data_IF_068708298739
#
_entry.id   IF_068708298739
#
_cell.length_a   1.000
_cell.length_b   1.000
_cell.length_c   1.000
_cell.angle_alpha   90.00
_cell.angle_beta   90.00
_cell.angle_gamma   90.00
#
_symmetry.space_group_name_H-M   'P 1'
#
loop_
_entity.id
_entity.type
_entity.pdbx_description
1 polymer ?
#
# COMPACT_ATOMS: atom_id res chain seq x y z
N UNK A 1 -11.49 25.82 9.37
CA UNK A 1 -11.54 24.48 10.68
C UNK A 1 -10.20 24.63 11.15
N UNK A 2 -9.92 23.59 12.35
CA UNK A 2 -9.34 22.77 13.08
C UNK A 2 -7.84 22.19 12.41
N UNK A 3 -8.19 21.24 11.54
CA UNK A 3 -7.39 20.78 10.75
C UNK A 3 -7.04 21.36 9.44
N UNK A 4 -7.02 22.65 8.85
CA UNK A 4 -6.51 23.64 8.05
C UNK A 4 -5.25 24.17 9.02
N UNK A 5 -5.73 24.68 10.65
CA UNK A 5 -4.65 25.18 11.24
C UNK A 5 -3.62 24.44 11.76
N UNK A 6 -4.07 23.21 11.58
CA UNK A 6 -3.01 21.99 12.10
C UNK A 6 -1.89 21.91 10.93
N UNK A 7 -2.67 21.75 9.34
CA UNK A 7 -1.36 21.68 8.56
C UNK A 7 -0.82 23.19 8.60
N UNK A 8 -1.16 24.20 8.95
CA UNK A 8 -0.53 25.21 8.53
C UNK A 8 0.63 25.42 9.99
N UNK A 9 0.29 24.66 10.79
CA UNK A 9 1.24 24.96 11.45
C UNK A 9 2.18 23.64 11.50
N UNK A 10 1.95 22.49 10.95
CA UNK A 10 2.56 21.71 10.15
C UNK A 10 3.92 22.12 9.44
N UNK A 11 3.44 23.01 8.54
CA UNK A 11 4.34 22.90 7.08
C UNK A 11 5.52 24.67 8.13
N UNK A 12 4.82 25.34 9.47
CA UNK A 12 5.72 25.88 9.61
C UNK A 12 6.68 25.32 10.81
N UNK A 13 6.32 24.54 11.15
CA UNK A 13 7.76 23.94 11.60
C UNK A 13 8.70 22.39 10.71
N UNK A 14 8.36 22.53 9.62
CA UNK A 14 8.95 21.98 8.44
C UNK A 14 8.29 20.40 8.82
N UNK A 15 7.59 19.91 9.32
CA UNK A 15 6.58 18.62 9.64
C UNK A 15 6.18 18.35 7.74
N UNK A 16 6.23 17.45 7.40
CA UNK A 16 5.63 16.71 6.12
C UNK A 16 4.18 16.40 6.88
N UNK A 17 3.19 16.64 5.70
CA UNK A 17 2.20 16.07 5.71
C UNK A 17 1.53 14.39 5.15
N UNK A 18 1.87 13.73 5.54
CA UNK A 18 1.35 12.50 4.79
C UNK A 18 0.06 12.17 4.81
N UNK A 19 -0.43 12.15 3.21
CA UNK A 19 -1.78 11.74 2.83
C UNK A 19 -2.05 10.36 2.77
N UNK A 20 -1.22 9.40 2.34
CA UNK A 20 -1.88 8.36 3.20
C UNK A 20 -3.09 7.63 4.66
N UNK A 21 -3.83 6.89 4.28
CA UNK A 21 -4.94 6.66 5.57
C UNK A 21 -5.85 7.91 4.97
N UNK A 22 -5.86 8.87 4.64
CA UNK A 22 -6.58 10.22 5.02
C UNK A 22 -8.05 9.49 3.69
N UNK A 23 -8.92 9.93 4.58
CA UNK A 23 -10.52 10.09 3.21
C UNK A 23 -10.49 11.12 1.92
N UNK A 24 -11.02 10.67 0.96
CA UNK A 24 -11.00 11.82 0.07
C UNK A 24 -10.66 13.32 0.38
N UNK A 25 -12.02 13.16 0.92
CA UNK A 25 -12.19 15.12 1.32
C UNK A 25 -10.99 15.33 2.32
N UNK A 26 -10.47 15.14 3.00
CA UNK A 26 -9.86 15.51 3.89
C UNK A 26 -8.05 15.70 3.30
N UNK A 27 -7.91 14.42 2.29
CA UNK A 27 -6.93 14.62 1.03
C UNK A 27 -7.28 16.25 0.23
N UNK A 28 -8.33 16.52 -0.17
CA UNK A 28 -8.48 18.15 -1.09
C UNK A 28 -8.34 18.86 0.07
N UNK A 29 -8.89 19.15 1.26
CA UNK A 29 -8.63 19.78 2.41
C UNK A 29 -6.85 20.33 2.29
N UNK A 30 -6.85 19.39 3.00
CA UNK A 30 -4.78 18.99 2.91
C UNK A 30 -4.14 19.41 1.44
N UNK A 31 -4.25 19.29 0.47
CA UNK A 31 -3.37 19.58 -0.52
C UNK A 31 -3.75 21.22 -1.03
N UNK A 32 -5.53 21.64 -0.56
CA UNK A 32 -5.83 22.68 -1.21
C UNK A 32 -5.47 23.99 0.27
N UNK A 33 -4.61 23.43 1.56
CA UNK A 33 -4.16 24.22 2.59
C UNK A 33 -2.64 24.11 2.27
N UNK A 34 -2.24 23.23 2.42
CA UNK A 34 -0.52 22.74 2.01
C UNK A 34 -0.27 23.71 1.48
N UNK A 35 0.77 24.31 2.11
CA UNK A 35 2.20 25.41 1.28
C UNK A 35 3.19 24.28 0.94
N UNK A 36 3.77 23.49 1.14
CA UNK A 36 4.79 22.54 1.45
C UNK A 36 4.14 21.28 0.82
N UNK A 37 5.46 20.74 -0.11
CA UNK A 37 5.49 19.23 -0.40
C UNK A 37 4.30 18.32 0.53
N UNK A 38 3.47 17.81 0.07
CA UNK A 38 2.93 16.65 0.59
C UNK A 38 3.67 15.08 0.88
N UNK A 39 3.59 13.82 1.14
CA UNK A 39 4.17 12.38 0.69
C UNK A 39 2.96 11.85 0.68
N UNK A 40 2.56 10.93 -0.05
CA UNK A 40 1.93 9.76 0.37
C UNK A 40 2.98 8.65 0.74
N UNK A 41 3.08 8.45 1.82
CA UNK A 41 3.92 7.48 2.34
C UNK A 41 3.85 5.79 1.90
N UNK A 42 2.83 5.29 1.63
CA UNK A 42 2.68 4.31 1.06
C UNK A 42 0.96 4.25 0.55
N UNK A 43 0.71 4.07 -1.16
CA UNK A 43 -0.54 4.19 -1.43
C UNK A 43 -0.03 3.57 -3.35
N UNK A 44 -0.79 3.12 -3.70
CA UNK A 44 -1.20 2.56 -5.35
C UNK A 44 -1.87 3.53 -5.71
N UNK A 45 -1.64 2.91 -7.05
CA UNK A 45 -3.19 3.55 -8.48
C UNK A 45 -4.63 3.15 -8.34
N UNK A 46 -5.68 3.54 -7.80
CA UNK A 46 -7.04 3.23 -7.82
C UNK A 46 -7.13 2.54 -9.15
N UNK A 47 -7.00 3.35 -10.54
CA UNK A 47 -7.44 2.94 -11.49
C UNK A 47 -7.15 1.39 -11.67
N UNK A 48 -6.02 0.73 -11.24
CA UNK A 48 -5.08 -0.47 -11.36
C UNK A 48 -6.16 -1.43 -10.52
N UNK A 49 -6.25 -0.95 -9.02
CA UNK A 49 -6.51 -1.77 -8.42
C UNK A 49 -7.61 -0.84 -7.61
N UNK A 50 -8.81 -0.73 -7.67
CA UNK A 50 -9.91 0.27 -7.00
C UNK A 50 -10.33 -0.13 -5.39
N UNK A 51 -9.44 0.11 -4.40
CA UNK A 51 -9.31 0.13 -3.45
C UNK A 51 -9.59 1.56 -2.91
N UNK A 52 -10.10 1.75 -1.56
CA UNK A 52 -10.76 2.83 -1.21
C UNK A 52 -8.81 3.60 -0.27
N UNK A 53 -7.69 2.67 -0.08
CA UNK A 53 -6.55 3.03 0.32
C UNK A 53 -5.97 3.28 -1.15
N UNK A 54 -6.18 3.09 -2.31
CA UNK A 54 -5.33 3.72 -3.39
C UNK A 54 -5.61 5.21 -4.08
N UNK A 55 -4.98 5.75 -4.29
CA UNK A 55 -5.47 7.05 -5.10
C UNK A 55 -5.85 7.29 -6.20
N UNK A 56 -6.62 8.35 -6.57
CA UNK A 56 -7.60 8.20 -8.11
C UNK A 56 -6.35 9.14 -8.68
N UNK A 57 -6.34 9.31 -10.46
CA UNK A 57 -5.83 9.77 -10.94
C UNK A 57 -5.96 11.19 -10.48
N UNK A 58 -6.81 11.90 -10.48
CA UNK A 58 -6.95 13.28 -10.02
C UNK A 58 -5.81 13.68 -9.02
N UNK A 59 -5.97 12.85 -7.41
CA UNK A 59 -5.36 12.56 -6.30
C UNK A 59 -3.83 12.90 -7.05
N UNK A 60 -3.58 12.10 -7.40
CA UNK A 60 -2.10 11.29 -8.05
C UNK A 60 -1.32 12.76 -8.90
N UNK A 61 -2.15 13.17 -9.76
CA UNK A 61 -2.24 14.73 -10.46
C UNK A 61 -1.98 15.46 -9.29
N UNK A 62 -2.54 15.40 -8.36
CA UNK A 62 -2.70 17.06 -7.35
C UNK A 62 -1.24 16.91 -6.58
N UNK A 63 -0.94 15.35 -5.78
CA UNK A 63 0.46 15.43 -5.36
C UNK A 63 1.73 16.01 -6.38
N UNK A 64 1.40 15.38 -7.55
CA UNK A 64 2.92 16.01 -8.39
C UNK A 64 2.75 17.39 -8.78
N UNK A 65 1.26 17.73 -9.14
CA UNK A 65 1.39 19.70 -8.95
C UNK A 65 1.91 20.29 -7.47
N UNK A 66 1.67 19.11 -6.49
CA UNK A 66 2.23 20.31 -5.24
C UNK A 66 3.33 19.81 -5.20
N UNK A 67 4.19 19.15 -5.83
CA UNK A 67 5.71 18.52 -5.77
C UNK A 67 6.08 17.79 -4.65
N UNK A 68 4.78 17.11 -4.58
CA UNK A 68 4.90 16.22 -3.62
C UNK A 68 5.53 14.42 -4.02
N UNK A 69 5.52 13.57 -3.16
CA UNK A 69 5.72 11.85 -3.68
C UNK A 69 4.90 11.25 -3.36
N UNK A 70 4.86 10.45 -4.11
CA UNK A 70 3.84 8.54 -3.99
C UNK A 70 4.46 7.80 -3.48
N UNK A 71 4.75 7.23 -2.32
CA UNK A 71 6.01 5.90 -2.55
C UNK A 71 4.51 4.73 -2.57
N UNK A 72 5.27 3.44 -3.31
CA UNK A 72 4.15 2.62 -3.18
C UNK A 72 4.23 1.64 -2.13
N UNK A 73 3.02 1.01 -1.98
CA UNK A 73 2.63 0.16 -0.81
C UNK A 73 2.67 -0.98 -1.12
N UNK A 74 3.04 -2.06 -0.58
CA UNK A 74 3.53 -3.81 -1.29
C UNK A 74 2.30 -4.41 -0.69
N UNK A 75 1.38 -3.92 0.23
CA UNK A 75 0.55 -4.71 0.43
C UNK A 75 -0.41 -5.63 -0.95
N UNK A 76 -0.52 -6.79 -0.91
CA UNK A 76 -1.02 -7.65 -1.94
C UNK A 76 -2.78 -7.02 -2.55
N UNK A 77 -3.14 -7.00 -0.97
CA UNK A 77 -4.44 -5.83 -1.25
C UNK A 77 -4.80 -4.87 -2.01
N UNK A 78 -3.79 -4.16 -2.14
CA UNK A 78 -3.77 -2.53 -2.81
C UNK A 78 -3.39 -2.79 -4.17
N UNK A 79 -2.12 -4.35 -4.66
CA UNK A 79 -1.69 -4.34 -5.47
C UNK A 79 -2.66 -4.82 -6.70
N UNK A 80 -3.16 -6.28 -5.81
CA UNK A 80 -4.49 -6.85 -6.97
C UNK A 80 -5.77 -6.91 -6.06
N UNK A 81 -6.56 -6.44 -7.02
CA UNK A 81 -8.27 -6.67 -6.51
C UNK A 81 -8.69 -7.49 -6.31
N UNK A 82 -8.24 -8.77 -7.06
CA UNK A 82 -8.81 -10.31 -6.48
C UNK A 82 -8.01 -10.78 -5.38
N UNK A 83 -6.85 -10.15 -5.02
CA UNK A 83 -6.03 -11.15 -3.88
C UNK A 83 -7.41 -11.27 -2.59
N UNK A 84 -8.18 -10.25 -2.18
CA UNK A 84 -8.47 -10.66 -0.72
C UNK A 84 -9.86 -11.54 -1.11
N UNK A 85 -10.18 -12.06 -2.34
CA UNK A 85 -11.08 -12.85 -2.59
C UNK A 85 -10.34 -14.16 -2.84
N UNK A 86 -9.59 -14.08 -3.02
CA UNK A 86 -8.29 -15.66 -3.29
C UNK A 86 -7.82 -15.58 -2.03
N UNK A 87 -7.18 -14.69 -1.18
CA UNK A 87 -7.06 -14.74 0.40
C UNK A 87 -8.31 -15.49 1.20
N UNK A 88 -9.85 -14.88 1.01
CA UNK A 88 -10.67 -15.33 1.36
C UNK A 88 -11.20 -17.00 1.32
N UNK A 89 -10.85 -17.06 0.18
CA UNK A 89 -10.55 -18.95 -0.62
C UNK A 89 -9.63 -19.66 0.09
N UNK A 90 -8.59 -19.16 0.51
CA UNK A 90 -7.32 -19.83 0.96
C UNK A 90 -7.91 -19.85 2.28
N UNK A 91 -8.34 -19.39 3.25
CA UNK A 91 -8.49 -19.19 4.61
C UNK A 91 -9.76 -20.14 4.68
N UNK A 92 -10.61 -20.14 3.88
CA UNK A 92 -12.35 -21.17 3.81
C UNK A 92 -11.33 -22.43 3.62
N UNK A 93 -10.76 -23.12 2.80
CA UNK A 93 -10.29 -24.27 2.93
C UNK A 93 -9.56 -24.66 4.38
N UNK A 94 -8.38 -23.87 4.96
CA UNK A 94 -8.10 -24.15 6.10
C UNK A 94 -8.88 -23.43 7.35
N UNK A 95 -10.18 -23.27 7.34
CA UNK A 95 -10.69 -22.60 8.45
C UNK A 95 -10.55 -23.92 9.38
N UNK A 96 -10.90 -25.19 9.18
CA UNK A 96 -10.52 -25.80 10.53
C UNK A 96 -9.19 -25.89 11.87
N UNK A 97 -8.36 -26.29 10.90
CA UNK A 97 -6.97 -25.48 11.42
C UNK A 97 -6.82 -24.51 12.15
N UNK A 98 -7.33 -23.07 11.70
CA UNK A 98 -7.14 -22.19 12.34
C UNK A 98 -8.19 -21.75 13.28
N UNK A 99 -9.37 -22.27 13.13
CA UNK A 99 -9.96 -22.14 14.09
C UNK A 99 -9.57 -22.99 15.75
N UNK A 100 -9.00 -23.87 15.44
CA UNK A 100 -7.97 -25.20 16.42
C UNK A 100 -6.91 -24.23 16.51
N UNK A 101 -6.43 -23.14 16.31
CA UNK A 101 -5.26 -22.60 16.69
C UNK A 101 -6.36 -21.42 17.61
N UNK A 102 -7.02 -20.44 16.66
CA UNK A 102 -7.83 -19.85 17.73
C UNK A 102 -7.89 -20.07 18.95
N UNK A 103 -8.92 -21.64 19.28
CA UNK A 103 -9.25 -22.17 20.58
C UNK A 103 -8.21 -22.49 21.28
N UNK A 104 -6.91 -22.49 20.99
CA UNK A 104 -5.52 -22.65 21.77
C UNK A 104 -5.44 -20.96 22.46
N UNK A 105 -5.68 -19.46 22.19
CA UNK A 105 -5.48 -18.54 22.44
C UNK A 105 -4.57 -17.65 21.93
N UNK A 106 -4.11 -18.37 20.52
CA UNK A 106 -3.54 -17.46 19.17
C UNK A 106 -4.31 -16.03 18.83
N UNK A 107 -3.64 -15.38 18.60
CA UNK A 107 -4.31 -13.97 17.90
C UNK A 107 -4.24 -14.66 16.46
N UNK A 108 -5.45 -13.86 15.98
CA UNK A 108 -6.06 -14.22 14.67
C UNK A 108 -5.13 -14.36 13.56
N UNK A 109 -3.98 -13.18 13.52
CA UNK A 109 -3.28 -12.66 12.77
C UNK A 109 -1.87 -13.51 12.90
N UNK A 110 -1.30 -14.47 14.11
CA UNK A 110 -0.55 -15.18 14.08
C UNK A 110 -1.08 -16.33 13.86
N UNK A 111 -2.39 -16.69 13.43
CA UNK A 111 -3.27 -18.04 13.45
C UNK A 111 -2.77 -18.10 11.87
N UNK A 112 -3.00 -16.61 10.93
CA UNK A 112 -3.09 -17.15 9.54
C UNK A 112 -1.54 -16.73 8.78
N UNK A 113 -1.32 -16.51 9.59
CA UNK A 113 0.45 -16.50 9.68
C UNK A 113 1.12 -17.37 9.54
N UNK A 114 0.72 -18.68 10.51
CA UNK A 114 1.62 -20.14 10.70
C UNK A 114 0.57 -20.81 9.87
N UNK A 115 -0.80 -20.71 9.38
CA UNK A 115 -1.39 -21.04 8.28
C UNK A 115 -0.63 -20.87 6.58
N UNK A 116 -0.42 -19.52 6.83
CA UNK A 116 0.40 -19.16 5.34
C UNK A 116 1.86 -20.10 4.76
N UNK A 117 2.15 -19.89 6.28
CA UNK A 117 3.73 -20.84 6.35
C UNK A 117 3.78 -22.24 5.90
N UNK A 118 2.79 -22.70 6.26
CA UNK A 118 2.38 -24.28 6.70
C UNK A 118 2.39 -24.52 5.15
N UNK A 119 1.28 -23.69 4.65
CA UNK A 119 0.75 -24.10 3.14
C UNK A 119 1.60 -22.94 2.26
N UNK A 120 2.97 -23.12 2.75
CA UNK A 120 3.23 -21.61 1.41
C UNK A 120 3.52 -22.20 -0.02
N UNK A 121 3.46 -23.11 -0.62
CA UNK A 121 2.69 -22.88 -2.11
C UNK A 121 1.83 -22.69 -2.62
N UNK A 122 0.74 -22.82 -1.29
CA UNK A 122 -0.51 -22.47 -1.94
C UNK A 122 -1.03 -20.75 -1.76
N UNK A 123 -0.18 -20.47 -0.48
CA UNK A 123 -0.34 -18.81 -0.30
C UNK A 123 0.52 -17.96 -0.86
N UNK A 124 1.93 -18.34 -1.71
CA UNK A 124 2.18 -17.51 -1.86
C UNK A 124 1.46 -18.13 -3.99
N UNK A 125 1.32 -18.72 -4.20
CA UNK A 125 0.56 -18.88 -5.43
C UNK A 125 -1.07 -17.93 -5.43
N UNK A 126 -1.15 -17.02 -4.82
CA UNK A 126 -2.78 -16.22 -4.40
C UNK A 126 -1.86 -14.90 -4.59
N UNK A 127 -0.57 -14.98 -4.63
CA UNK A 127 -0.24 -13.38 -4.38
C UNK A 127 0.37 -12.86 -5.78
N UNK A 128 0.31 -11.38 -5.55
CA UNK A 128 0.40 -11.02 -7.03
C UNK A 128 2.03 -10.68 -7.31
N UNK A 129 2.65 -10.67 -8.63
CA UNK A 129 3.83 -10.50 -8.97
C UNK A 129 4.34 -9.16 -8.75
N UNK A 130 5.57 -9.05 -9.09
CA UNK A 130 6.17 -7.80 -8.92
C UNK A 130 5.64 -6.91 -10.08
N UNK A 131 5.95 -7.65 -11.19
CA UNK A 131 5.07 -6.80 -12.55
C UNK A 131 3.73 -6.25 -12.48
N UNK A 132 2.93 -6.75 -11.40
CA UNK A 132 1.41 -6.51 -10.92
C UNK A 132 2.04 -4.82 -10.30
N UNK A 133 2.79 -5.12 -9.37
CA UNK A 133 3.50 -3.89 -8.62
C UNK A 133 3.56 -3.14 -9.50
N UNK A 134 4.57 -3.27 -10.35
CA UNK A 134 5.34 -2.11 -11.59
C UNK A 134 4.18 -2.04 -12.39
N UNK A 135 3.15 -1.82 -12.97
CA UNK A 135 1.92 -1.30 -13.75
C UNK A 135 1.14 0.03 -12.62
N UNK A 136 1.38 -0.60 -11.05
CA UNK A 136 1.32 0.73 -10.09
C UNK A 136 2.82 2.19 -10.40
N UNK A 137 3.57 2.24 -10.29
CA UNK A 137 4.51 2.54 -10.33
C UNK A 137 4.85 3.08 -12.12
N UNK A 138 4.33 2.34 -12.41
CA UNK A 138 4.41 3.00 -14.07
C UNK A 138 3.18 4.42 -14.42
N UNK A 139 2.03 3.18 -13.88
CA UNK A 139 0.94 4.38 -13.93
C UNK A 139 1.03 5.62 -13.34
N UNK A 140 1.65 5.94 -11.84
CA UNK A 140 1.83 6.69 -11.32
C UNK A 140 3.02 7.65 -11.85
N UNK A 141 4.48 7.43 -12.70
CA UNK A 141 5.17 7.94 -13.48
C UNK A 141 4.91 8.15 -14.68
N UNK A 142 3.90 7.99 -15.20
CA UNK A 142 3.01 8.46 -16.60
C UNK A 142 2.43 9.62 -16.14
N UNK A 143 1.98 9.25 -15.66
CA UNK A 143 0.72 10.61 -14.92
C UNK A 143 1.72 12.18 -14.19
N UNK A 144 2.90 11.94 -13.52
CA UNK A 144 3.25 12.73 -12.77
C UNK A 144 4.65 12.77 -12.94
N UNK A 145 5.78 11.86 -13.13
CA UNK A 145 7.27 11.43 -13.57
C UNK A 145 7.90 10.91 -12.68
N UNK A 146 9.13 10.57 -12.51
CA UNK A 146 9.57 9.99 -12.38
C UNK A 146 10.01 10.67 -11.07
N UNK A 147 10.24 11.23 -10.94
CA UNK A 147 10.61 12.52 -9.66
C UNK A 147 9.68 12.47 -8.80
N UNK A 148 8.50 12.09 -8.69
CA UNK A 148 7.16 12.24 -7.65
C UNK A 148 7.23 10.51 -7.15
N UNK A 149 7.79 9.39 -7.91
CA UNK A 149 7.43 8.47 -7.35
C UNK A 149 8.77 7.84 -6.38
N UNK A 150 8.55 6.59 -5.52
CA UNK A 150 9.18 6.48 -4.00
C UNK A 150 8.84 4.88 -3.95
N UNK A 151 9.04 4.32 -2.92
CA UNK A 151 9.12 3.18 -2.07
C UNK A 151 8.59 3.46 -0.67
N UNK A 152 7.35 2.70 -0.56
CA UNK A 152 6.72 2.71 0.47
C UNK A 152 6.72 1.35 1.83
N UNK A 153 6.59 0.68 0.93
CA UNK A 153 6.67 -1.15 1.17
C UNK A 153 5.82 -1.42 2.25
N UNK A 154 5.70 -0.60 3.30
CA UNK A 154 4.73 -0.59 4.57
C UNK A 154 5.05 -2.17 5.47
N UNK A 155 6.01 -2.74 5.49
CA UNK A 155 6.39 -4.18 5.40
C UNK A 155 5.88 -4.26 6.88
N UNK A 156 6.00 -3.22 7.97
CA UNK A 156 5.63 -3.35 9.26
C UNK A 156 3.96 -3.55 9.48
N UNK A 157 3.37 -2.77 8.89
CA UNK A 157 2.02 -2.53 8.68
C UNK A 157 1.35 -3.95 8.07
N UNK A 158 1.69 -5.09 6.74
CA UNK A 158 0.93 -5.30 6.11
C UNK A 158 1.43 -7.21 6.25
N UNK A 159 0.48 -7.91 6.26
CA UNK A 159 0.71 -9.28 6.13
C UNK A 159 0.53 -10.21 4.92
N UNK A 160 1.10 -9.36 3.53
CA UNK A 160 0.93 -10.08 2.46
C UNK A 160 1.55 -8.91 1.67
N UNK A 161 2.97 -9.49 0.90
CA UNK A 161 3.60 -8.82 -0.38
C UNK A 161 3.52 -9.35 -1.43
N UNK A 162 3.79 -9.04 -2.49
CA UNK A 162 4.32 -9.85 -3.71
C UNK A 162 4.97 -10.97 -4.07
N UNK A 163 4.79 -11.63 -4.75
CA UNK A 163 5.91 -12.83 -4.71
C UNK A 163 7.52 -12.10 -4.63
N UNK A 164 8.14 -12.42 -4.01
CA UNK A 164 9.73 -12.18 -4.19
C UNK A 164 10.32 -10.98 -3.59
N UNK A 165 8.98 -10.50 -2.93
CA UNK A 165 9.07 -8.85 -2.32
C UNK A 165 9.07 -8.78 -0.80
N UNK A 166 8.99 -10.20 0.17
CA UNK A 166 8.43 -10.26 1.44
C UNK A 166 9.23 -9.55 2.71
N UNK A 167 10.35 -9.13 2.24
CA UNK A 167 11.10 -8.18 3.19
C UNK A 167 12.18 -7.30 2.28
N UNK A 168 12.91 -6.58 3.15
CA UNK A 168 13.90 -5.62 2.83
C UNK A 168 14.90 -6.31 1.76
N UNK A 169 15.59 -7.70 2.11
CA UNK A 169 16.26 -8.06 1.42
C UNK A 169 15.88 -8.60 -0.05
N UNK A 170 14.58 -8.44 -0.24
CA UNK A 170 14.38 -8.93 -1.61
C UNK A 170 14.04 -7.19 -2.17
N UNK A 171 14.58 -6.34 -2.04
CA UNK A 171 14.67 -4.90 -2.53
C UNK A 171 15.44 -5.15 -4.39
N UNK A 172 16.79 -5.74 -4.41
CA UNK A 172 17.31 -6.51 -5.77
C UNK A 172 16.33 -6.81 -5.94
N UNK A 173 15.34 -7.26 -5.51
CA UNK A 173 14.63 -7.99 -7.05
C UNK A 173 13.43 -7.05 -7.47
N UNK A 174 13.10 -6.00 -6.72
CA UNK A 174 12.17 -4.98 -6.96
C UNK A 174 13.31 -4.10 -7.96
N UNK A 175 14.69 -3.60 -7.41
CA UNK A 175 15.38 -2.86 -8.39
C UNK A 175 15.72 -3.65 -10.12
N UNK A 176 15.80 -5.45 -9.95
CA UNK A 176 15.47 -6.01 -11.58
C UNK A 176 14.36 -5.58 -11.89
N UNK A 177 13.40 -5.39 -11.84
CA UNK A 177 11.96 -4.95 -11.87
C UNK A 177 12.06 -3.53 -12.72
N UNK A 178 12.77 -2.78 -12.88
CA UNK A 178 13.17 -1.58 -12.84
C UNK A 178 13.62 -1.12 -13.97
N UNK A 179 14.74 -2.35 -14.07
CA UNK A 179 15.39 -2.04 -15.67
C UNK A 179 15.19 -2.80 -16.91
#
# INVERSE_FOLDING_TARGET
SFGKTIIGRMNQLGMIVDVSHIGETTFWDAINTTTKPVIASHSNAYSICPVTRNLKDDQIKAVGKNGGVICLNFFSGFVDSNFSKKDMAFRKTHSTEIDSLLATGIQREYAFTMISDKYKTESEAIKPTIEQLMQHFDHIVKLIGINHVGIGSDFDGINSAPQGLSTVLDYPNFTKALI
#
